data_IF_570897472551
#
_entry.id   IF_570897472551
#
_cell.length_a   1.000
_cell.length_b   1.000
_cell.length_c   1.000
_cell.angle_alpha   90.00
_cell.angle_beta   90.00
_cell.angle_gamma   90.00
#
_symmetry.space_group_name_H-M   'P 1'
#
loop_
_entity.id
_entity.type
_entity.pdbx_description
1 polymer ?
#
# COMPACT_ATOMS: atom_id res chain seq x y z
N UNK A 1 -30.24 -4.18 26.70
CA UNK A 1 -28.97 -5.02 26.54
C UNK A 1 -28.48 -4.75 26.27
N UNK A 2 -27.02 -4.34 26.86
CA UNK A 2 -25.67 -3.83 26.45
C UNK A 2 -24.78 -4.81 25.57
N UNK A 3 -24.72 -4.26 24.65
CA UNK A 3 -23.82 -5.10 23.28
C UNK A 3 -22.28 -4.77 23.77
N UNK A 4 -22.03 -5.99 24.53
CA UNK A 4 -20.99 -6.18 24.74
C UNK A 4 -20.42 -6.55 23.34
N UNK A 5 -20.03 -5.67 22.69
CA UNK A 5 -18.51 -5.66 21.42
C UNK A 5 -17.86 -5.62 22.06
N UNK A 6 -16.81 -6.93 21.27
CA UNK A 6 -15.56 -7.32 21.93
C UNK A 6 -14.53 -6.01 21.54
N UNK A 7 -14.56 -5.32 22.86
CA UNK A 7 -13.48 -3.82 22.78
C UNK A 7 -12.13 -4.42 23.05
N UNK A 8 -11.48 -4.71 22.17
CA UNK A 8 -10.24 -5.24 22.33
C UNK A 8 -9.49 -4.46 23.39
N UNK A 9 -9.45 -3.84 24.21
CA UNK A 9 -8.47 -3.15 25.57
C UNK A 9 -6.93 -4.04 25.27
N UNK A 10 -6.28 -3.15 24.43
CA UNK A 10 -4.69 -3.35 24.09
C UNK A 10 -3.90 -2.75 25.67
N UNK A 11 -3.82 -3.67 26.53
CA UNK A 11 -2.81 -2.45 27.54
C UNK A 11 -1.87 -2.06 27.26
N UNK A 12 -1.46 -0.44 27.21
CA UNK A 12 -0.59 0.43 26.98
C UNK A 12 -0.58 1.43 25.57
N UNK A 13 -1.93 1.28 25.14
CA UNK A 13 -2.41 2.11 24.12
C UNK A 13 -2.58 3.91 24.81
N UNK A 14 -2.03 4.45 24.49
CA UNK A 14 -2.01 6.17 24.85
C UNK A 14 -3.18 6.73 24.58
N UNK A 15 -4.29 7.17 25.54
CA UNK A 15 -5.55 8.11 25.05
C UNK A 15 -5.14 8.66 24.12
N UNK A 16 -3.78 9.84 24.43
CA UNK A 16 -3.91 10.80 23.33
C UNK A 16 -3.52 10.42 21.92
N UNK A 17 -2.86 9.20 21.79
CA UNK A 17 -2.52 8.37 20.68
C UNK A 17 -2.33 7.00 20.39
N UNK A 18 -4.01 6.68 20.31
CA UNK A 18 -4.05 5.49 20.21
C UNK A 18 -3.90 4.60 18.92
N UNK A 19 -3.46 5.43 17.56
CA UNK A 19 -3.32 4.85 16.75
C UNK A 19 -1.20 4.17 17.17
N UNK A 20 -0.82 4.59 17.90
CA UNK A 20 0.62 3.59 18.18
C UNK A 20 0.77 2.68 19.05
N UNK A 21 1.22 1.26 18.63
CA UNK A 21 1.23 0.29 19.49
C UNK A 21 3.18 0.09 20.23
N UNK A 22 2.79 0.13 21.56
CA UNK A 22 3.86 -0.24 22.17
C UNK A 22 4.64 -1.21 21.68
N UNK A 23 4.70 -2.25 20.83
CA UNK A 23 5.05 -2.84 20.40
C UNK A 23 4.58 -3.50 19.28
N UNK A 24 5.34 -3.70 18.17
CA UNK A 24 4.42 -4.53 16.90
C UNK A 24 4.40 -5.88 16.66
N UNK A 25 3.35 -6.48 16.33
CA UNK A 25 3.04 -7.49 16.29
C UNK A 25 3.86 -8.43 14.95
N UNK A 26 4.48 -9.54 15.29
CA UNK A 26 5.49 -9.99 14.40
C UNK A 26 5.01 -10.28 13.43
N UNK A 27 5.62 -10.70 12.09
CA UNK A 27 6.01 -10.52 10.60
C UNK A 27 6.06 -12.32 10.86
N UNK A 28 5.00 -12.90 9.68
CA UNK A 28 5.03 -14.34 9.51
C UNK A 28 4.97 -14.76 7.91
N UNK A 29 6.27 -15.25 7.70
CA UNK A 29 6.25 -15.05 5.95
C UNK A 29 6.49 -16.74 5.85
N UNK A 30 5.37 -17.50 4.96
CA UNK A 30 5.77 -18.80 4.29
C UNK A 30 6.22 -18.92 2.71
N UNK A 31 7.30 -18.85 2.60
CA UNK A 31 7.81 -19.55 1.12
C UNK A 31 7.56 -20.73 0.88
N UNK A 32 6.54 -20.93 0.07
CA UNK A 32 6.87 -22.42 -0.26
C UNK A 32 7.81 -22.80 -1.51
N UNK A 33 7.57 -23.88 -1.29
CA UNK A 33 8.93 -24.53 -2.13
C UNK A 33 8.70 -25.79 -2.17
N UNK A 34 9.12 -26.18 -3.69
CA UNK A 34 8.53 -27.03 -4.41
C UNK A 34 9.86 -28.25 -4.46
N UNK A 35 9.62 -29.40 -4.05
CA UNK A 35 10.51 -30.16 -4.04
C UNK A 35 10.32 -31.27 -2.80
N UNK A 36 10.62 -32.93 -2.33
CA UNK A 36 10.54 -34.52 -1.86
C UNK A 36 10.72 -34.15 -0.51
N UNK A 37 12.04 -33.34 -0.40
CA UNK A 37 13.37 -33.41 0.84
C UNK A 37 13.45 -31.99 1.38
N UNK A 38 13.01 -32.22 2.96
CA UNK A 38 13.49 -30.53 4.03
C UNK A 38 15.00 -30.63 3.61
N UNK A 39 15.45 -29.14 3.20
CA UNK A 39 16.31 -28.48 3.19
C UNK A 39 17.05 -28.60 4.81
N UNK A 40 18.27 -28.84 5.09
CA UNK A 40 18.92 -28.81 6.61
C UNK A 40 19.10 -27.28 6.74
N UNK A 41 19.40 -26.98 7.74
CA UNK A 41 19.59 -25.63 8.52
C UNK A 41 20.68 -25.07 7.41
N UNK A 42 21.94 -26.00 6.95
CA UNK A 42 23.07 -26.07 6.57
C UNK A 42 22.64 -24.95 5.50
N UNK A 43 21.83 -26.01 4.76
CA UNK A 43 21.47 -25.55 3.31
C UNK A 43 20.82 -24.31 3.34
N UNK A 44 19.79 -24.07 4.05
CA UNK A 44 18.80 -22.73 4.26
C UNK A 44 19.84 -21.48 4.70
N UNK A 45 20.31 -21.73 5.41
CA UNK A 45 21.58 -20.62 6.09
C UNK A 45 22.52 -20.29 5.03
N UNK A 46 23.20 -21.32 4.34
CA UNK A 46 24.22 -21.22 3.00
C UNK A 46 23.80 -20.72 1.69
N UNK A 47 22.31 -20.67 1.32
CA UNK A 47 21.93 -19.90 0.24
C UNK A 47 21.47 -18.69 0.72
N UNK A 48 20.93 -18.42 1.73
CA UNK A 48 20.78 -17.30 2.43
C UNK A 48 22.35 -16.12 2.32
N UNK A 49 23.16 -16.69 3.15
CA UNK A 49 24.46 -15.52 3.03
C UNK A 49 24.85 -15.60 1.51
N UNK A 50 24.88 -16.68 0.75
CA UNK A 50 25.29 -16.79 -0.53
C UNK A 50 24.32 -15.41 -1.51
N UNK A 51 23.16 -15.38 -1.21
CA UNK A 51 22.49 -13.68 -1.49
C UNK A 51 22.70 -12.80 -0.65
N UNK A 52 23.00 -12.58 0.54
CA UNK A 52 22.61 -11.61 0.91
C UNK A 52 24.57 -10.92 0.99
N UNK A 53 25.74 -12.06 0.35
CA UNK A 53 26.93 -11.58 0.44
C UNK A 53 27.32 -11.08 1.43
N UNK A 54 26.61 -11.99 2.75
CA UNK A 54 27.17 -11.66 4.18
C UNK A 54 27.19 -12.64 4.73
N UNK A 55 28.04 -12.35 6.48
CA UNK A 55 27.77 -14.02 7.21
C UNK A 55 26.69 -13.47 7.74
N UNK A 56 25.91 -14.82 7.98
CA UNK A 56 25.06 -15.01 9.20
C UNK A 56 24.92 -16.17 10.05
N UNK A 57 24.95 -15.45 11.19
CA UNK A 57 24.59 -16.46 12.51
C UNK A 57 23.80 -17.34 13.02
N UNK A 58 23.69 -18.30 13.08
CA UNK A 58 22.71 -19.24 13.12
C UNK A 58 22.80 -19.89 14.53
N UNK A 59 21.67 -19.98 15.81
CA UNK A 59 21.57 -20.27 16.18
C UNK A 59 20.59 -21.36 16.90
N UNK A 60 20.50 -23.06 17.01
CA UNK A 60 19.67 -23.75 16.93
C UNK A 60 18.36 -23.20 18.07
N UNK A 61 17.41 -22.79 18.18
CA UNK A 61 15.93 -22.90 18.83
C UNK A 61 15.20 -24.09 19.06
N UNK A 62 14.44 -23.78 19.87
CA UNK A 62 12.67 -24.86 20.07
C UNK A 62 12.13 -25.10 18.83
N UNK A 63 11.99 -25.60 18.13
CA UNK A 63 10.44 -25.89 17.22
C UNK A 63 9.07 -25.45 17.42
N UNK A 64 8.42 -24.62 17.05
CA UNK A 64 7.35 -24.34 17.07
C UNK A 64 6.55 -25.77 17.09
N UNK A 65 6.89 -26.58 17.28
CA UNK A 65 5.77 -28.01 17.65
C UNK A 65 6.97 -29.17 16.75
N UNK A 66 6.55 -30.55 17.64
CA UNK A 66 7.05 -31.87 17.22
C UNK A 66 7.30 -32.45 16.05
N UNK A 67 6.44 -32.01 15.50
CA UNK A 67 6.30 -32.29 13.48
C UNK A 67 7.34 -31.32 13.06
N UNK A 68 7.98 -30.39 13.42
CA UNK A 68 8.75 -29.31 12.99
C UNK A 68 10.26 -29.91 13.24
N UNK A 69 11.18 -30.19 12.30
CA UNK A 69 12.40 -30.94 12.15
C UNK A 69 13.55 -29.79 12.46
N UNK A 70 13.11 -28.87 12.55
CA UNK A 70 14.49 -28.12 13.23
C UNK A 70 13.84 -26.52 13.15
N UNK A 71 14.05 -26.06 14.00
CA UNK A 71 14.25 -23.97 14.01
C UNK A 71 15.51 -23.53 14.53
N UNK A 72 15.45 -22.15 13.88
CA UNK A 72 17.00 -21.75 14.31
C UNK A 72 16.67 -19.89 13.80
N UNK A 73 17.31 -19.53 15.38
CA UNK A 73 17.47 -18.00 14.63
C UNK A 73 18.84 -17.59 13.98
N UNK A 74 17.97 -16.78 13.23
CA UNK A 74 19.06 -16.32 12.53
C UNK A 74 19.72 -14.87 12.37
N UNK A 75 20.63 -14.27 12.38
CA UNK A 75 20.82 -12.72 12.54
C UNK A 75 21.58 -12.87 11.34
N UNK A 76 21.05 -11.70 10.24
CA UNK A 76 21.83 -11.20 9.27
C UNK A 76 22.36 -9.71 9.69
N UNK A 77 23.72 -9.57 8.63
CA UNK A 77 23.84 -8.59 8.75
C UNK A 77 23.24 -7.28 8.03
N UNK A 78 22.77 -6.34 7.85
CA UNK A 78 22.39 -5.23 7.18
C UNK A 78 20.76 -5.31 7.68
N UNK A 79 20.44 -6.76 8.30
CA UNK A 79 18.77 -6.57 9.11
C UNK A 79 18.84 -6.16 10.13
N UNK A 80 17.66 -5.20 10.82
CA UNK A 80 17.44 -4.47 11.98
C UNK A 80 17.19 -5.21 13.10
N UNK A 81 16.59 -6.96 12.89
CA UNK A 81 15.99 -7.84 13.80
C UNK A 81 16.35 -8.80 13.28
N UNK A 82 16.71 -10.12 14.21
CA UNK A 82 16.80 -11.39 14.53
C UNK A 82 15.40 -12.26 13.39
N UNK A 83 15.71 -12.69 13.06
CA UNK A 83 14.56 -13.89 12.08
C UNK A 83 14.82 -15.21 13.03
N UNK A 84 13.33 -15.77 13.36
CA UNK A 84 13.39 -17.35 13.29
C UNK A 84 13.03 -17.93 12.22
N UNK A 85 13.38 -19.23 11.43
CA UNK A 85 13.41 -20.29 10.70
C UNK A 85 13.13 -21.40 10.62
N UNK A 86 12.30 -21.93 10.30
CA UNK A 86 12.18 -23.50 10.04
C UNK A 86 11.15 -24.21 9.20
N UNK A 87 11.27 -25.71 9.18
CA UNK A 87 10.63 -25.96 7.80
C UNK A 87 9.58 -26.97 8.46
N UNK A 88 8.26 -26.78 7.52
CA UNK A 88 7.21 -27.43 8.22
C UNK A 88 6.85 -27.75 6.69
N UNK A 89 5.88 -29.21 6.99
CA UNK A 89 5.11 -29.87 5.60
C UNK A 89 4.27 -29.06 4.62
N UNK A 90 4.04 -29.32 3.81
CA UNK A 90 2.99 -28.72 2.79
C UNK A 90 1.49 -29.38 3.21
N UNK A 91 0.84 -28.17 3.72
CA UNK A 91 -0.51 -28.85 4.36
C UNK A 91 -1.51 -28.64 2.88
N UNK A 92 -3.25 -29.04 3.02
CA UNK A 92 -3.57 -29.27 2.00
C UNK A 92 -3.81 -27.91 1.48
N UNK A 93 -4.49 -26.67 2.18
CA UNK A 93 -4.48 -25.57 2.08
C UNK A 93 -3.75 -24.84 1.42
N UNK A 94 -2.37 -24.89 1.76
CA UNK A 94 -1.44 -24.31 0.79
C UNK A 94 -1.07 -24.39 -0.71
N UNK A 95 -0.99 -26.17 -0.67
CA UNK A 95 -0.93 -26.84 -1.43
C UNK A 95 -1.86 -26.49 -3.04
N UNK A 96 -3.00 -26.13 -2.04
CA UNK A 96 -4.08 -25.63 -3.31
C UNK A 96 -3.94 -24.56 -4.00
N UNK A 97 -3.75 -23.02 -2.31
CA UNK A 97 -3.00 -22.25 -2.85
C UNK A 97 -2.39 -21.81 -3.79
N UNK A 98 -1.13 -22.53 -3.21
CA UNK A 98 0.28 -22.43 -4.44
C UNK A 98 0.08 -23.23 -5.74
N UNK A 99 -0.85 -24.04 -6.06
CA UNK A 99 -1.10 -25.14 -7.15
C UNK A 99 0.73 -25.66 -7.07
N UNK A 100 1.17 -26.77 -6.34
CA UNK A 100 1.73 -27.45 -6.23
C UNK A 100 0.98 -28.59 -5.61
N UNK A 101 1.77 -29.65 -6.00
CA UNK A 101 1.60 -30.82 -5.55
C UNK A 101 2.61 -31.93 -4.27
N UNK A 102 4.04 -31.45 -4.64
CA UNK A 102 4.65 -31.80 -3.35
C UNK A 102 6.28 -30.36 -2.99
N UNK A 103 5.93 -30.60 -2.05
CA UNK A 103 6.91 -28.86 -1.76
C UNK A 103 7.05 -29.40 0.25
N UNK A 104 7.69 -28.33 0.67
CA UNK A 104 7.23 -27.81 1.73
C UNK A 104 7.70 -26.20 2.02
N UNK A 105 7.67 -26.07 3.13
CA UNK A 105 7.39 -24.85 3.81
C UNK A 105 8.88 -23.90 4.22
N UNK A 106 8.93 -22.89 3.82
CA UNK A 106 10.14 -22.39 4.62
C UNK A 106 9.59 -20.95 5.31
N UNK A 107 9.20 -21.36 6.92
CA UNK A 107 8.55 -20.28 7.84
C UNK A 107 9.93 -19.21 8.02
N UNK A 108 9.36 -17.69 8.35
CA UNK A 108 10.14 -16.97 8.62
C UNK A 108 9.34 -15.92 9.65
N UNK A 109 9.78 -16.12 10.86
CA UNK A 109 8.61 -15.29 11.74
C UNK A 109 10.14 -14.34 12.36
N UNK A 110 9.82 -13.15 12.19
CA UNK A 110 10.67 -11.33 12.72
C UNK A 110 9.77 -10.20 13.51
N UNK A 111 9.86 -9.46 13.93
CA UNK A 111 9.49 -8.23 14.14
C UNK A 111 10.00 -7.23 12.86
N UNK A 112 9.15 -6.35 12.19
CA UNK A 112 9.68 -5.39 11.19
C UNK A 112 10.48 -4.00 12.19
N UNK A 113 11.32 -3.63 11.49
CA UNK A 113 11.43 -2.09 12.38
C UNK A 113 10.70 -1.49 12.30
N UNK A 114 10.13 -0.89 13.39
CA UNK A 114 9.01 0.59 13.24
C UNK A 114 9.05 1.62 12.67
N UNK A 115 10.91 2.22 12.87
CA UNK A 115 11.10 3.02 12.34
C UNK A 115 11.40 3.05 10.53
N UNK A 116 11.19 2.20 9.54
CA UNK A 116 11.30 1.89 8.66
C UNK A 116 10.60 0.37 7.55
N UNK A 117 9.48 0.37 8.44
CA UNK A 117 8.95 -1.34 8.04
C UNK A 117 8.79 -1.66 6.60
N UNK A 118 9.15 -0.59 5.94
CA UNK A 118 8.67 -0.81 4.29
C UNK A 118 9.94 -1.41 3.53
N UNK A 119 11.17 -1.31 3.97
CA UNK A 119 12.64 -1.71 3.92
C UNK A 119 12.62 -2.59 4.26
N UNK A 120 12.17 -2.73 5.49
CA UNK A 120 13.13 -4.45 6.36
C UNK A 120 11.86 -5.21 5.62
N UNK A 121 10.84 -4.96 5.49
CA UNK A 121 9.90 -6.57 4.96
C UNK A 121 10.30 -6.22 3.46
N UNK A 122 10.64 -5.36 2.36
CA UNK A 122 11.22 -5.74 1.39
C UNK A 122 12.51 -6.33 1.20
N UNK A 123 13.12 -6.65 1.98
CA UNK A 123 14.32 -7.13 2.49
C UNK A 123 14.42 -8.19 2.52
N UNK A 124 13.41 -8.71 3.66
CA UNK A 124 12.86 -10.01 4.06
C UNK A 124 12.49 -10.65 2.73
N UNK A 125 11.30 -10.08 1.60
CA UNK A 125 10.89 -11.07 0.66
C UNK A 125 12.15 -11.06 -0.35
N UNK A 126 12.91 -10.31 -0.63
CA UNK A 126 14.23 -9.62 -1.51
C UNK A 126 14.88 -11.54 -0.99
N UNK A 127 15.16 -11.61 0.18
CA UNK A 127 16.26 -12.42 1.10
C UNK A 127 15.65 -13.99 0.96
N UNK A 128 14.30 -13.97 0.81
CA UNK A 128 13.44 -15.38 0.39
C UNK A 128 13.47 -15.60 -0.81
N UNK A 129 12.81 -14.49 -1.78
CA UNK A 129 12.37 -14.79 -3.10
C UNK A 129 13.85 -15.47 -3.73
N UNK A 130 14.95 -14.22 -3.57
CA UNK A 130 16.42 -14.03 -4.18
C UNK A 130 17.27 -15.04 -4.09
N UNK A 131 17.35 -15.75 -3.11
CA UNK A 131 18.13 -17.08 -2.88
C UNK A 131 18.06 -18.25 -3.64
N UNK A 132 19.07 -19.00 -3.74
CA UNK A 132 19.00 -20.27 -4.70
C UNK A 132 17.72 -21.28 -4.19
N UNK A 133 16.59 -21.30 -3.49
CA UNK A 133 15.85 -21.85 -2.22
C UNK A 133 14.79 -22.53 -3.72
N UNK A 134 14.56 -22.33 -4.69
CA UNK A 134 13.33 -22.62 -5.33
C UNK A 134 12.21 -22.34 -4.84
N UNK A 135 12.07 -21.19 -4.58
CA UNK A 135 10.98 -20.37 -3.95
C UNK A 135 10.23 -20.22 -4.93
N UNK A 136 8.57 -20.87 -4.89
CA UNK A 136 7.92 -20.78 -5.74
C UNK A 136 6.37 -19.66 -5.80
N UNK A 137 6.42 -19.40 -4.30
CA UNK A 137 5.60 -18.16 -3.64
C UNK A 137 5.66 -17.80 -2.57
N UNK A 138 5.46 -16.59 -1.63
CA UNK A 138 5.55 -16.24 -0.54
C UNK A 138 3.69 -15.85 0.12
N UNK A 139 3.58 -16.82 1.33
CA UNK A 139 2.54 -16.32 1.97
C UNK A 139 2.71 -15.06 3.01
N UNK A 140 2.19 -14.28 2.96
CA UNK A 140 2.08 -12.90 4.23
C UNK A 140 1.20 -13.64 4.84
N UNK A 141 1.03 -14.77 5.87
CA UNK A 141 -0.07 -14.45 6.90
C UNK A 141 -0.83 -13.47 7.53
N UNK A 142 0.06 -12.35 8.09
CA UNK A 142 -0.70 -11.37 8.85
C UNK A 142 -1.78 -10.77 7.53
N UNK A 143 -1.38 -10.79 7.05
CA UNK A 143 -2.27 -10.15 5.46
C UNK A 143 -3.49 -11.13 4.41
N UNK A 144 -2.52 -12.51 4.78
CA UNK A 144 -3.43 -13.58 3.89
C UNK A 144 -2.85 -12.97 2.78
N UNK A 145 -1.86 -12.76 2.40
CA UNK A 145 -1.81 -12.09 0.82
C UNK A 145 -0.61 -13.17 0.10
N UNK A 146 -0.90 -13.68 -1.33
CA UNK A 146 0.02 -14.56 -1.57
C UNK A 146 0.36 -13.50 -2.57
N UNK A 147 1.90 -13.93 -3.00
CA UNK A 147 2.73 -13.15 -3.82
C UNK A 147 3.69 -14.82 -4.27
N UNK A 148 2.71 -14.66 -5.99
CA UNK A 148 3.30 -15.70 -6.40
C UNK A 148 4.60 -15.53 -7.36
N UNK A 149 5.18 -16.11 -7.77
CA UNK A 149 6.97 -16.23 -8.42
C UNK A 149 7.39 -14.71 -9.31
N UNK A 150 5.96 -14.46 -10.20
CA UNK A 150 6.11 -13.20 -11.24
C UNK A 150 5.52 -12.45 -10.39
N UNK A 151 5.31 -11.83 -9.67
CA UNK A 151 4.72 -10.62 -8.49
C UNK A 151 5.82 -10.49 -7.69
N UNK A 152 6.67 -11.60 -7.08
CA UNK A 152 7.95 -11.23 -5.89
C UNK A 152 8.83 -10.73 -7.10
N UNK A 153 8.77 -11.38 -8.89
CA UNK A 153 10.00 -10.79 -9.42
C UNK A 153 9.74 -9.48 -9.39
N UNK A 154 8.82 -9.13 -10.14
CA UNK A 154 8.44 -7.77 -10.52
C UNK A 154 8.25 -6.63 -9.39
N UNK A 155 7.92 -7.05 -7.96
CA UNK A 155 7.59 -6.20 -7.34
C UNK A 155 9.27 -5.88 -6.55
N UNK A 156 9.46 -7.12 -5.74
CA UNK A 156 10.49 -6.91 -5.31
C UNK A 156 12.36 -7.48 -5.54
N UNK A 157 12.26 -7.93 -6.33
CA UNK A 157 13.57 -8.51 -7.00
C UNK A 157 13.94 -7.78 -8.44
N UNK A 158 13.21 -7.30 -8.93
CA UNK A 158 13.60 -6.96 -10.76
C UNK A 158 14.21 -5.27 -10.18
N UNK A 159 14.07 -4.74 -9.32
CA UNK A 159 13.41 -2.78 -9.47
C UNK A 159 14.57 -2.01 -8.43
N UNK A 160 14.78 -1.39 -8.82
CA UNK A 160 15.80 -0.17 -8.33
C UNK A 160 14.90 0.37 -7.04
N UNK A 161 13.32 0.22 -7.93
CA UNK A 161 11.60 0.93 -7.46
C UNK A 161 11.82 0.29 -6.02
N UNK A 162 11.13 0.93 -5.32
CA UNK A 162 10.91 0.54 -3.97
C UNK A 162 9.54 -0.05 -4.25
N UNK A 163 9.00 -1.07 -3.69
CA UNK A 163 7.62 -1.26 -3.52
C UNK A 163 6.51 -0.24 -2.84
N UNK A 164 5.25 -0.63 -3.21
CA UNK A 164 4.19 0.51 -2.67
C UNK A 164 4.04 0.01 -1.29
N UNK A 165 3.94 1.20 -0.19
CA UNK A 165 3.38 0.54 1.28
C UNK A 165 2.36 -0.07 1.38
N UNK A 166 1.63 -0.18 0.32
CA UNK A 166 0.05 -1.22 0.60
C UNK A 166 1.00 -2.62 0.72
N UNK A 167 1.56 -3.08 0.44
CA UNK A 167 2.20 -4.29 0.70
C UNK A 167 2.04 -4.51 2.20
N UNK A 168 1.66 -3.78 3.11
CA UNK A 168 1.97 -3.94 4.41
C UNK A 168 1.07 -4.65 4.82
N UNK A 169 -0.25 -3.96 4.50
CA UNK A 169 -1.63 -4.38 4.71
C UNK A 169 -2.37 -4.36 3.74
N UNK A 170 -3.48 -5.31 4.03
CA UNK A 170 -4.79 -4.92 2.98
C UNK A 170 -5.83 -4.12 3.74
N UNK A 171 -6.99 -3.65 2.83
CA UNK A 171 -7.96 -3.22 2.89
C UNK A 171 -9.19 -3.66 2.99
N UNK A 172 -9.97 -4.19 3.48
CA UNK A 172 -10.70 -4.97 3.63
C UNK A 172 -12.09 -4.00 3.54
N UNK A 173 -13.04 -4.24 2.84
CA UNK A 173 -14.63 -3.55 2.83
C UNK A 173 -15.47 -4.88 3.14
N UNK A 174 -16.45 -4.46 4.34
CA UNK A 174 -17.34 -5.72 4.39
C UNK A 174 -18.74 -4.78 4.70
N UNK A 175 -19.37 -4.98 3.44
CA UNK A 175 -21.01 -4.40 3.11
C UNK A 175 -22.14 -5.28 3.76
N UNK A 176 -23.32 -4.32 4.09
CA UNK A 176 -24.49 -4.98 4.19
C UNK A 176 -24.76 -5.62 3.29
N UNK A 177 -25.57 -6.88 3.29
CA UNK A 177 -26.47 -7.67 2.14
C UNK A 177 -26.90 -6.95 1.27
N UNK A 178 -26.43 -7.24 0.06
CA UNK A 178 -27.83 -7.17 -1.23
C UNK A 178 -28.61 -6.95 -1.77
N UNK A 179 -29.62 -7.57 -0.77
CA UNK A 179 -31.21 -6.88 -0.27
C UNK A 179 -31.29 -5.86 -0.06
N UNK A 180 -30.07 -4.98 0.27
CA UNK A 180 -30.27 -3.32 0.48
C UNK A 180 -30.28 -2.78 -0.31
N UNK A 181 -31.42 -1.65 -0.84
CA UNK A 181 -30.74 -0.57 -1.72
C UNK A 181 -29.41 -0.06 -1.32
N UNK A 182 -28.46 0.18 -2.43
CA UNK A 182 -26.65 1.25 -2.00
C UNK A 182 -26.78 2.51 -1.12
N UNK A 183 -27.80 3.12 -1.27
CA UNK A 183 -28.04 4.21 -0.50
C UNK A 183 -28.33 4.19 0.95
N UNK A 184 -28.77 2.90 1.32
CA UNK A 184 -29.92 2.16 2.83
C UNK A 184 -28.52 1.16 3.13
N UNK A 185 -27.31 0.78 2.46
CA UNK A 185 -26.53 -0.16 2.32
C UNK A 185 -25.03 0.38 3.41
N UNK A 186 -24.89 -0.19 4.34
CA UNK A 186 -23.77 0.55 5.36
C UNK A 186 -22.81 -0.69 5.12
N UNK A 187 -21.81 -0.01 5.16
CA UNK A 187 -20.32 -0.81 5.29
C UNK A 187 -19.09 -0.42 6.53
N UNK A 188 -18.75 -1.37 6.55
CA UNK A 188 -17.45 -1.30 7.18
C UNK A 188 -15.87 -1.72 6.52
N UNK A 189 -15.10 -0.66 6.50
CA UNK A 189 -14.09 -0.52 5.94
C UNK A 189 -12.24 -0.47 7.05
N UNK A 190 -11.63 -1.41 6.95
CA UNK A 190 -10.73 -1.43 8.12
C UNK A 190 -9.43 -2.21 7.18
N UNK A 191 -8.15 -1.76 7.56
CA UNK A 191 -6.80 -1.95 7.41
C UNK A 191 -6.33 -3.67 8.45
N UNK A 192 -5.70 -4.47 7.94
CA UNK A 192 -5.65 -5.60 8.35
C UNK A 192 -3.80 -5.70 7.90
N UNK A 193 -2.91 -5.53 9.12
CA UNK A 193 -1.29 -5.79 8.66
C UNK A 193 -0.67 -4.41 9.26
N UNK A 194 -1.18 -3.19 9.60
CA UNK A 194 -0.45 -2.17 10.15
C UNK A 194 -0.11 -2.39 11.56
N UNK A 195 -0.62 -3.63 12.14
CA UNK A 195 0.03 -3.93 13.52
C UNK A 195 1.17 -4.23 14.11
N UNK A 196 1.77 -4.80 12.62
CA UNK A 196 3.21 -5.17 12.60
C UNK A 196 4.25 -3.70 12.13
N UNK A 197 3.76 -2.91 11.85
CA UNK A 197 4.68 -1.77 11.70
C UNK A 197 4.34 -0.75 12.59
N UNK A 198 4.09 -1.34 13.92
CA UNK A 198 3.52 -0.49 15.21
C UNK A 198 2.52 0.20 15.02
N UNK A 199 1.27 0.33 14.18
CA UNK A 199 0.63 1.15 14.05
C UNK A 199 -0.72 0.31 14.42
N UNK A 200 -1.46 0.64 14.76
CA UNK A 200 -3.25 0.74 15.26
C UNK A 200 -3.94 0.16 13.86
N UNK A 201 -4.86 -0.80 13.83
CA UNK A 201 -5.73 -0.68 12.22
C UNK A 201 -6.54 0.35 12.37
N UNK A 202 -6.67 0.68 10.86
CA UNK A 202 -7.56 1.79 11.02
C UNK A 202 -8.55 1.40 10.43
N UNK A 203 -9.97 2.32 10.90
CA UNK A 203 -11.55 1.54 10.38
C UNK A 203 -12.58 2.57 10.22
N UNK A 204 -13.17 2.22 9.50
CA UNK A 204 -14.23 3.92 9.11
C UNK A 204 -15.68 2.79 8.93
N UNK A 205 -16.53 3.20 10.32
CA UNK A 205 -18.05 2.59 10.01
C UNK A 205 -19.11 3.33 9.81
N UNK A 206 -20.12 3.11 9.37
CA UNK A 206 -21.04 3.90 8.88
C UNK A 206 -21.14 4.58 7.41
N UNK A 207 -20.65 3.88 6.59
CA UNK A 207 -20.24 3.96 5.41
C UNK A 207 -21.13 3.79 4.69
N UNK A 208 -22.07 4.65 3.74
CA UNK A 208 -23.16 4.47 2.61
C UNK A 208 -22.30 3.85 1.35
N UNK A 209 -22.30 2.28 1.06
CA UNK A 209 -21.71 1.86 -0.35
C UNK A 209 -21.53 2.49 -1.56
N UNK A 210 -22.40 3.27 -1.42
CA UNK A 210 -22.41 4.67 -2.32
C UNK A 210 -20.57 5.18 -2.63
N UNK A 211 -20.31 4.86 -1.24
CA UNK A 211 -18.90 5.84 -1.14
C UNK A 211 -18.05 4.91 -0.64
N UNK A 212 -18.17 3.38 -0.69
CA UNK A 212 -17.12 2.76 -0.37
C UNK A 212 -15.53 2.93 -1.17
N UNK A 213 -15.24 2.99 -2.68
CA UNK A 213 -14.17 3.31 -3.11
C UNK A 213 -13.46 4.54 -2.26
N UNK A 214 -14.23 5.52 -2.08
CA UNK A 214 -13.82 6.71 -1.65
C UNK A 214 -12.92 6.19 -0.16
N UNK A 215 -13.38 5.29 0.14
CA UNK A 215 -13.96 5.17 1.78
C UNK A 215 -12.44 3.96 2.05
N UNK A 216 -12.16 3.28 1.28
CA UNK A 216 -10.67 2.55 0.81
C UNK A 216 -9.55 3.94 0.79
N UNK A 217 -9.86 4.96 -0.41
CA UNK A 217 -9.12 5.43 -0.23
C UNK A 217 -8.66 6.11 0.73
N UNK A 218 -9.65 7.01 1.32
CA UNK A 218 -9.27 7.59 2.54
C UNK A 218 -8.54 6.60 3.12
N UNK A 219 -8.89 5.62 4.11
CA UNK A 219 -8.26 4.46 5.11
C UNK A 219 -6.70 4.40 4.52
N UNK A 220 -6.47 3.78 2.90
CA UNK A 220 -5.24 3.70 2.32
C UNK A 220 -4.14 5.01 2.59
N UNK A 221 -4.88 5.81 2.31
CA UNK A 221 -4.06 7.31 2.26
C UNK A 221 -3.74 7.81 3.90
N UNK A 222 -4.46 7.41 4.57
CA UNK A 222 -4.24 7.74 5.94
C UNK A 222 -3.09 6.22 6.32
N UNK A 223 -3.58 5.15 6.27
CA UNK A 223 -2.42 4.32 6.47
C UNK A 223 -1.02 4.32 6.45
N UNK A 224 -0.58 5.02 4.94
CA UNK A 224 0.21 5.13 4.20
C UNK A 224 0.91 6.79 4.72
N UNK A 225 0.55 7.42 5.55
CA UNK A 225 0.73 8.78 6.19
C UNK A 225 1.29 8.37 7.59
N UNK A 226 0.52 7.50 8.31
CA UNK A 226 0.68 6.84 9.47
C UNK A 226 2.54 6.10 9.32
N UNK A 227 2.68 5.83 8.16
CA UNK A 227 4.06 5.21 8.48
C UNK A 227 5.47 6.27 8.25
N UNK A 228 4.83 7.50 7.49
CA UNK A 228 5.76 8.98 7.54
C UNK A 228 5.86 9.43 8.52
N UNK A 229 4.37 9.76 9.29
CA UNK A 229 4.42 11.11 10.02
C UNK A 229 3.89 10.65 11.18
N UNK A 230 3.55 11.21 12.04
CA UNK A 230 3.07 11.58 13.80
C UNK A 230 1.64 11.87 13.05
N UNK A 231 0.47 11.41 13.39
CA UNK A 231 -0.90 11.82 13.59
C UNK A 231 -0.81 12.75 14.51
N UNK A 232 -1.98 13.41 14.85
CA UNK A 232 -2.42 14.64 15.54
C UNK A 232 -3.03 13.81 16.33
N UNK A 233 -2.81 14.49 17.69
CA UNK A 233 -3.70 13.81 18.76
C UNK A 233 -5.05 13.60 18.75
N UNK A 234 -5.74 12.81 18.91
CA UNK A 234 -7.16 12.06 19.01
C UNK A 234 -8.24 13.37 18.94
N UNK A 235 -8.59 13.21 18.24
CA UNK A 235 -10.11 14.50 17.78
C UNK A 235 -9.71 15.33 16.74
N UNK A 236 -8.77 15.68 16.68
CA UNK A 236 -8.19 16.74 16.22
C UNK A 236 -7.90 16.53 14.45
N UNK A 237 -8.60 17.64 13.78
CA UNK A 237 -8.54 17.77 12.75
C UNK A 237 -7.14 17.55 12.06
N UNK A 238 -6.84 16.49 11.12
CA UNK A 238 -5.69 16.45 9.93
C UNK A 238 -6.87 16.59 8.56
N UNK A 239 -5.56 17.07 7.72
CA UNK A 239 -5.61 17.45 6.53
C UNK A 239 -5.05 15.57 5.37
N UNK A 240 -6.11 15.39 4.33
CA UNK A 240 -5.68 14.61 4.08
C UNK A 240 -5.39 14.92 2.62
N UNK A 241 -6.04 16.07 2.28
CA UNK A 241 -5.67 16.65 0.71
C UNK A 241 -6.58 18.37 0.83
N UNK A 242 -6.84 19.13 -0.42
CA UNK A 242 -7.79 19.98 0.06
C UNK A 242 -8.58 20.16 -0.07
N UNK A 243 -9.53 20.60 1.45
CA UNK A 243 -10.78 20.03 1.98
C UNK A 243 -10.78 18.53 2.19
N UNK A 244 -9.80 18.14 2.32
CA UNK A 244 -10.31 16.47 2.67
C UNK A 244 -10.04 16.66 4.23
N UNK A 245 -10.58 16.73 5.30
CA UNK A 245 -10.35 17.02 7.23
C UNK A 245 -11.06 15.64 7.49
N UNK A 246 -10.12 14.97 8.25
CA UNK A 246 -10.78 13.55 8.89
C UNK A 246 -10.46 13.79 10.37
N UNK A 247 -10.71 13.13 11.45
CA UNK A 247 -10.34 13.27 13.07
C UNK A 247 -9.93 11.09 13.13
N UNK A 248 -9.29 11.05 14.20
CA UNK A 248 -9.26 10.14 14.75
C UNK A 248 -9.03 9.44 16.06
N UNK A 249 -10.15 8.64 15.84
CA UNK A 249 -10.65 8.15 17.37
C UNK A 249 -10.29 6.93 17.93
N UNK A 250 -9.99 6.61 19.34
CA UNK A 250 -10.67 5.46 19.65
C UNK A 250 -11.55 4.62 19.45
N UNK A 251 -11.57 3.58 18.82
CA UNK A 251 -12.60 2.90 18.27
C UNK A 251 -13.83 2.63 19.97
N UNK A 252 -13.33 2.79 21.14
CA UNK A 252 -13.99 2.22 22.31
C UNK A 252 -15.47 3.78 22.77
N UNK A 253 -14.73 4.80 22.00
CA UNK A 253 -15.41 5.64 22.16
C UNK A 253 -16.43 5.75 20.97
N UNK A 254 -16.78 5.60 19.79
CA UNK A 254 -16.92 5.24 18.53
C UNK A 254 -17.76 3.71 18.64
N UNK A 255 -17.43 2.88 18.97
CA UNK A 255 -18.50 1.68 19.32
C UNK A 255 -19.82 1.85 20.38
N UNK A 256 -19.11 3.16 20.86
CA UNK A 256 -20.99 2.70 22.12
C UNK A 256 -21.90 3.95 21.13
N UNK A 257 -21.64 4.35 20.14
CA UNK A 257 -22.29 4.88 18.81
C UNK A 257 -23.03 4.24 18.24
N UNK A 258 -22.25 3.13 17.67
CA UNK A 258 -22.88 2.79 16.48
C UNK A 258 -24.42 1.05 17.15
N UNK A 259 -25.25 1.33 16.26
CA UNK A 259 -26.55 0.49 15.92
C UNK A 259 -25.22 -1.42 15.98
N UNK A 260 -26.81 -1.95 16.53
CA UNK A 260 -26.57 -3.32 16.49
C UNK A 260 -26.24 -4.61 14.73
N UNK A 261 -26.78 -3.23 14.05
CA UNK A 261 -26.84 -4.06 12.78
C UNK A 261 -25.95 -3.62 11.85
N UNK A 262 -24.77 -2.47 12.29
CA UNK A 262 -23.20 -2.53 11.57
C UNK A 262 -22.69 -3.67 11.10
N UNK A 263 -22.22 -4.33 9.70
CA UNK A 263 -21.71 -5.03 9.20
C UNK A 263 -20.43 -5.34 10.28
N UNK A 264 -19.66 -6.44 10.33
CA UNK A 264 -18.06 -6.58 10.50
C UNK A 264 -17.71 -6.29 11.91
N UNK A 265 -18.46 -6.39 12.80
CA UNK A 265 -18.50 -5.73 14.28
C UNK A 265 -17.73 -7.42 14.79
N UNK A 266 -18.21 -8.58 14.17
CA UNK A 266 -17.92 -9.50 14.98
C UNK A 266 -16.68 -10.10 14.33
N UNK A 267 -15.58 -9.19 13.65
CA UNK A 267 -14.88 -9.89 12.94
C UNK A 267 -13.77 -9.45 13.55
N UNK A 268 -14.23 -8.48 14.29
CA UNK A 268 -13.05 -7.13 14.92
C UNK A 268 -12.19 -8.03 16.27
N UNK A 269 -10.68 -8.08 16.08
CA UNK A 269 -9.98 -8.66 16.63
C UNK A 269 -8.32 -8.21 16.97
N UNK A 270 -8.60 -6.82 16.61
CA UNK A 270 -6.93 -6.17 16.26
C UNK A 270 -7.02 -5.15 17.24
N UNK A 271 -5.70 -4.61 17.68
CA UNK A 271 -6.36 -2.93 17.70
C UNK A 271 -6.48 -1.93 16.62
N UNK A 272 -7.02 -0.87 16.82
CA UNK A 272 -7.42 -0.38 15.93
C UNK A 272 -8.30 1.15 16.37
N UNK A 273 -8.25 2.07 15.33
CA UNK A 273 -9.10 3.65 15.65
C UNK A 273 -9.76 3.69 14.69
N UNK A 274 -10.75 4.59 14.87
CA UNK A 274 -12.02 4.73 13.90
C UNK A 274 -11.47 6.20 13.58
N UNK A 275 -11.67 6.11 12.05
CA UNK A 275 -11.30 7.74 11.29
C UNK A 275 -13.11 8.43 11.43
N UNK A 276 -13.08 9.39 11.62
CA UNK A 276 -14.42 9.99 11.90
C UNK A 276 -14.40 11.56 11.20
N UNK A 277 -15.41 12.27 11.30
CA UNK A 277 -15.44 13.68 10.97
C UNK A 277 -14.42 14.41 11.51
N UNK A 278 -14.17 15.38 11.02
CA UNK A 278 -12.88 16.73 11.48
C UNK A 278 -13.31 17.12 12.38
N UNK A 279 -14.76 17.01 13.23
CA UNK A 279 -14.97 17.96 14.70
C UNK A 279 -15.38 16.40 15.33
N UNK A 280 -15.16 15.21 15.17
CA UNK A 280 -15.33 14.07 15.98
C UNK A 280 -16.60 13.80 16.14
N UNK A 281 -17.87 14.83 15.42
CA UNK A 281 -18.90 14.10 16.25
C UNK A 281 -19.52 13.21 15.51
N UNK A 282 -19.29 13.13 14.05
CA UNK A 282 -19.85 11.84 13.42
C UNK A 282 -18.86 11.02 13.10
N UNK A 283 -19.48 9.05 13.58
CA UNK A 283 -18.53 8.26 13.30
C UNK A 283 -17.89 8.76 11.99
N UNK A 284 -19.01 8.92 10.93
CA UNK A 284 -18.54 8.51 9.49
C UNK A 284 -18.39 10.01 9.18
N UNK A 285 -16.78 10.18 8.48
CA UNK A 285 -16.55 11.69 8.00
C UNK A 285 -17.02 12.05 6.55
N UNK A 286 -18.48 12.27 6.41
CA UNK A 286 -19.29 11.83 4.98
C UNK A 286 -18.90 13.10 4.66
N UNK A 287 -18.84 14.07 5.10
CA UNK A 287 -17.97 15.91 4.12
C UNK A 287 -16.76 15.35 3.44
N UNK A 288 -15.75 14.41 3.75
CA UNK A 288 -14.62 13.83 2.84
C UNK A 288 -14.79 12.92 1.87
N UNK A 289 -15.63 11.74 1.93
CA UNK A 289 -15.90 11.24 1.53
C UNK A 289 -16.99 11.41 0.36
N UNK A 290 -17.91 13.13 0.14
CA UNK A 290 -18.62 13.57 -0.57
C UNK A 290 -17.43 14.52 -1.79
N UNK A 291 -16.72 14.86 -0.89
CA UNK A 291 -15.62 16.13 -1.59
C UNK A 291 -15.12 15.15 -2.48
N UNK A 292 -14.60 13.75 -2.20
CA UNK A 292 -13.80 12.79 -2.97
C UNK A 292 -14.75 11.63 -4.23
N UNK A 293 -15.81 11.62 -3.79
CA UNK A 293 -16.91 11.23 -4.45
C UNK A 293 -17.19 12.67 -5.56
N UNK A 294 -16.72 13.58 -5.31
CA UNK A 294 -17.80 15.12 -6.07
C UNK A 294 -16.18 15.12 -6.95
N UNK A 295 -15.20 14.72 -7.22
CA UNK A 295 -13.86 14.87 -7.55
C UNK A 295 -12.87 16.21 -7.41
N UNK A 296 -13.50 16.77 -6.40
CA UNK A 296 -13.05 18.30 -6.22
C UNK A 296 -11.62 17.97 -5.71
N UNK A 297 -11.18 16.70 -4.84
CA UNK A 297 -10.03 16.73 -4.54
C UNK A 297 -9.06 15.05 -4.51
N UNK A 298 -8.13 15.33 -4.74
CA UNK A 298 -7.77 13.68 -3.90
C UNK A 298 -6.88 13.90 -2.56
N UNK A 299 -6.61 12.49 -2.04
CA UNK A 299 -5.78 12.01 -0.90
C UNK A 299 -4.59 12.17 -1.55
N UNK A 300 -3.85 13.21 -0.37
CA UNK A 300 -2.40 13.34 -0.36
C UNK A 300 -1.36 12.12 -0.64
N UNK A 301 -0.09 11.73 -1.49
CA UNK A 301 0.44 11.02 -1.37
C UNK A 301 1.16 10.80 -0.46
N UNK A 302 1.91 9.98 0.21
CA UNK A 302 3.36 10.30 0.89
C UNK A 302 4.05 10.64 0.23
N UNK A 303 5.77 11.35 0.53
CA UNK A 303 6.88 11.41 -0.38
C UNK A 303 7.24 9.83 -0.65
N UNK A 304 6.88 9.00 -0.39
CA UNK A 304 7.93 7.76 -0.78
C UNK A 304 6.96 7.60 -2.01
N UNK A 305 5.83 7.71 -1.89
CA UNK A 305 5.02 7.33 -2.58
C UNK A 305 5.12 8.21 -4.22
N UNK A 306 5.18 9.44 -3.68
CA UNK A 306 5.44 10.82 -4.87
C UNK A 306 6.83 9.98 -5.32
N UNK A 307 7.83 9.93 -4.63
CA UNK A 307 9.31 9.40 -5.28
C UNK A 307 9.55 8.06 -6.42
N UNK A 308 8.56 7.01 -5.68
CA UNK A 308 8.30 5.99 -5.86
C UNK A 308 7.66 6.37 -7.86
N UNK A 309 6.95 7.13 -7.71
CA UNK A 309 5.75 6.95 -9.02
C UNK A 309 6.49 8.57 -9.77
N UNK A 310 7.29 9.49 -9.20
CA UNK A 310 8.44 9.52 -10.21
C UNK A 310 9.19 9.22 -10.89
N UNK A 311 9.63 8.22 -10.01
CA UNK A 311 10.60 6.86 -10.75
C UNK A 311 10.26 5.98 -12.11
N UNK A 312 9.29 5.70 -11.32
CA UNK A 312 8.15 4.91 -12.62
C UNK A 312 7.83 5.45 -13.63
N UNK A 313 7.58 6.86 -13.44
CA UNK A 313 7.06 8.05 -14.49
C UNK A 313 8.46 7.72 -15.71
N UNK A 314 9.67 8.48 -14.82
CA UNK A 314 11.13 8.17 -15.44
C UNK A 314 11.13 7.36 -16.59
N UNK A 315 11.19 6.05 -15.19
CA UNK A 315 11.71 4.95 -16.23
C UNK A 315 10.71 4.41 -17.21
N UNK A 316 9.40 4.80 -17.47
CA UNK A 316 8.93 4.76 -18.56
C UNK A 316 8.72 5.89 -19.22
N UNK A 317 9.64 6.30 -19.48
CA UNK A 317 9.26 7.90 -20.47
C UNK A 317 9.18 7.67 -21.64
N UNK A 318 10.10 6.86 -22.54
CA UNK A 318 10.05 6.43 -23.76
C UNK A 318 8.67 5.78 -24.26
N UNK A 319 7.60 5.28 -23.15
CA UNK A 319 6.35 4.87 -23.77
C UNK A 319 5.92 5.98 -24.14
N UNK A 320 5.90 6.98 -22.89
CA UNK A 320 4.82 8.05 -23.16
C UNK A 320 5.39 8.95 -24.24
N UNK A 321 6.82 8.71 -24.88
CA UNK A 321 6.75 9.78 -25.82
C UNK A 321 6.02 9.22 -27.18
N UNK A 322 6.43 7.67 -27.21
CA UNK A 322 5.80 7.02 -28.05
C UNK A 322 4.30 7.19 -28.04
N UNK A 323 3.81 6.87 -26.97
CA UNK A 323 2.02 6.71 -26.83
C UNK A 323 1.47 8.55 -27.29
N UNK A 324 2.29 9.61 -26.94
CA UNK A 324 1.63 10.87 -27.22
C UNK A 324 2.04 10.85 -28.58
N UNK A 325 2.93 10.77 -29.54
CA UNK A 325 3.32 10.87 -30.42
C UNK A 325 2.22 10.19 -31.44
N UNK A 326 1.73 9.10 -31.53
CA UNK A 326 1.37 7.88 -32.00
C UNK A 326 -0.27 8.19 -31.67
N UNK A 327 -0.74 8.85 -30.95
CA UNK A 327 -2.24 9.25 -30.44
C UNK A 327 -1.99 10.74 -31.04
N UNK A 328 -1.44 11.83 -31.04
CA UNK A 328 -1.33 13.00 -31.60
C UNK A 328 -2.52 13.47 -30.94
N UNK A 329 -3.49 14.22 -31.85
CA UNK A 329 -4.19 15.41 -31.64
C UNK A 329 -5.42 14.55 -31.51
N UNK A 330 -5.96 13.49 -30.62
CA UNK A 330 -6.96 12.43 -30.70
C UNK A 330 -7.89 13.13 -29.60
N UNK A 331 -9.53 13.63 -30.55
CA UNK A 331 -10.42 13.98 -29.12
C UNK A 331 -10.98 12.70 -28.76
N UNK A 332 -10.00 11.51 -29.03
CA UNK A 332 -10.94 10.34 -27.98
C UNK A 332 -9.76 10.21 -26.58
N UNK A 333 -8.73 10.12 -27.07
CA UNK A 333 -7.30 10.27 -25.91
C UNK A 333 -6.32 11.06 -25.87
N UNK A 334 -5.43 11.50 -24.86
CA UNK A 334 -4.68 12.08 -24.21
C UNK A 334 -3.81 11.98 -23.31
N UNK A 335 -2.37 12.51 -23.51
CA UNK A 335 -1.41 11.85 -22.71
C UNK A 335 -1.19 13.38 -21.24
N UNK A 336 -1.37 13.22 -20.69
CA UNK A 336 -1.22 14.22 -19.05
C UNK A 336 0.05 13.97 -18.45
N UNK A 337 1.20 14.80 -18.18
CA UNK A 337 1.64 14.45 -17.07
C UNK A 337 2.22 15.06 -16.22
N UNK A 338 2.31 14.83 -15.09
CA UNK A 338 2.46 16.00 -13.62
C UNK A 338 3.97 16.41 -13.58
N UNK A 339 4.01 17.69 -13.06
CA UNK A 339 5.07 18.06 -12.36
C UNK A 339 5.23 18.66 -11.09
N UNK A 340 5.91 18.55 -10.17
CA UNK A 340 5.88 19.56 -8.71
C UNK A 340 6.29 20.97 -8.91
N UNK A 341 5.24 21.71 -8.80
CA UNK A 341 5.78 23.04 -8.69
C UNK A 341 5.85 23.78 -7.28
N UNK A 342 7.22 24.13 -7.15
CA UNK A 342 7.13 25.16 -5.71
C UNK A 342 6.85 26.64 -5.91
N UNK A 343 6.33 27.26 -4.81
CA UNK A 343 6.18 29.05 -4.52
C UNK A 343 7.49 29.48 -4.48
N UNK A 344 8.63 29.97 -5.64
CA UNK A 344 9.70 30.30 -4.95
C UNK A 344 10.51 29.18 -5.11
N UNK A 345 12.20 29.87 -4.81
CA UNK A 345 13.40 29.39 -4.51
C UNK A 345 13.44 28.89 -3.02
N UNK A 346 12.38 28.05 -2.84
CA UNK A 346 12.39 27.71 -0.97
C UNK A 346 12.08 26.31 -1.31
N UNK A 347 13.30 25.47 -0.58
CA UNK A 347 13.50 24.17 -1.25
C UNK A 347 12.04 23.60 0.12
N UNK A 348 11.83 24.28 0.90
CA UNK A 348 10.87 23.61 2.09
C UNK A 348 9.26 24.06 1.82
N UNK A 349 8.65 25.01 0.71
CA UNK A 349 8.19 25.31 0.51
C UNK A 349 6.50 24.34 -0.23
N UNK A 350 5.36 24.60 0.41
CA UNK A 350 4.54 23.84 -0.45
C UNK A 350 4.76 23.62 -1.38
N UNK A 351 4.48 21.95 -2.39
CA UNK A 351 4.47 22.09 -3.69
C UNK A 351 3.73 21.52 -4.00
N UNK A 352 2.27 22.15 -5.49
CA UNK A 352 1.51 22.11 -5.86
C UNK A 352 1.93 20.94 -7.32
N UNK A 353 1.34 19.89 -7.87
CA UNK A 353 1.57 18.81 -8.55
C UNK A 353 0.51 19.35 -9.50
N UNK A 354 1.01 19.52 -10.82
CA UNK A 354 0.40 20.56 -11.71
C UNK A 354 0.12 19.52 -12.95
N UNK A 355 -1.00 18.89 -13.38
CA UNK A 355 -1.09 18.47 -14.65
C UNK A 355 -0.76 18.97 -15.90
N UNK A 356 -0.10 18.42 -16.68
CA UNK A 356 -0.10 19.39 -18.29
C UNK A 356 -0.69 18.51 -18.89
N UNK A 357 -1.50 18.75 -19.92
CA UNK A 357 -1.63 18.26 -21.37
C UNK A 357 -0.70 18.01 -22.19
N UNK A 358 0.26 17.29 -23.03
CA UNK A 358 0.61 17.35 -23.55
C UNK A 358 0.34 17.55 -25.16
N UNK A 359 0.88 18.75 -25.89
CA UNK A 359 0.37 19.40 -26.90
C UNK A 359 1.54 18.90 -28.34
N UNK A 360 2.88 18.83 -27.58
CA UNK A 360 3.74 18.23 -28.58
C UNK A 360 5.09 17.81 -27.98
N UNK A 361 5.43 16.67 -28.78
CA UNK A 361 6.71 16.28 -28.78
C UNK A 361 8.22 16.42 -29.34
N UNK A 362 9.13 16.75 -28.16
CA UNK A 362 10.43 17.61 -28.74
C UNK A 362 11.58 16.91 -28.64
N UNK A 363 11.69 15.52 -29.50
CA UNK A 363 12.75 15.05 -28.90
C UNK A 363 12.62 13.77 -27.83
N UNK A 364 13.38 14.37 -27.20
CA UNK A 364 13.90 14.06 -25.56
C UNK A 364 12.51 14.52 -24.74
N UNK A 365 11.96 15.69 -24.83
CA UNK A 365 10.82 16.34 -24.32
C UNK A 365 9.64 16.40 -24.61
N UNK A 366 8.93 17.03 -23.39
CA UNK A 366 7.25 17.60 -24.12
C UNK A 366 6.66 19.28 -24.13
N UNK A 367 6.26 19.55 -24.96
CA UNK A 367 5.53 21.06 -24.65
C UNK A 367 4.28 20.42 -24.00
N UNK A 368 3.73 20.76 -22.67
CA UNK A 368 2.53 21.10 -21.79
C UNK A 368 1.84 21.67 -21.65
N UNK A 369 0.35 21.69 -21.90
CA UNK A 369 -0.24 23.06 -21.62
C UNK A 369 -1.17 22.71 -20.01
N UNK A 370 -1.30 23.37 -19.26
CA UNK A 370 -1.27 23.18 -18.36
C UNK A 370 -3.17 23.03 -18.07
N UNK A 371 -3.70 22.09 -17.23
CA UNK A 371 -4.82 21.45 -17.55
C UNK A 371 -5.94 21.97 -17.20
N UNK A 372 -5.49 22.46 -15.61
CA UNK A 372 -7.03 23.23 -14.78
C UNK A 372 -5.71 24.80 -14.41
N UNK A 373 -6.73 25.27 -13.55
CA UNK A 373 -5.49 26.46 -12.66
C UNK A 373 -5.12 26.13 -11.56
N UNK A 374 -4.09 26.45 -11.04
CA UNK A 374 -3.13 25.78 -10.10
C UNK A 374 -4.19 26.63 -8.73
N UNK A 375 -4.09 26.31 -7.34
CA UNK A 375 -4.41 26.60 -6.63
C UNK A 375 -3.52 27.57 -5.70
N UNK A 376 -2.02 28.01 -5.90
CA UNK A 376 -0.98 28.50 -5.20
C UNK A 376 0.00 29.26 -6.45
N UNK A 377 0.27 28.46 -7.55
CA UNK A 377 1.13 29.04 -8.81
C UNK A 377 0.03 30.62 -9.26
N UNK A 378 0.03 31.83 -9.00
CA UNK A 378 -0.94 32.61 -9.04
C UNK A 378 0.10 33.10 -10.68
N UNK A 379 1.10 32.91 -11.03
CA UNK A 379 1.66 33.05 -12.01
C UNK A 379 1.22 32.47 -13.41
N UNK A 380 0.61 31.28 -12.97
CA UNK A 380 0.11 30.48 -14.31
C UNK A 380 -1.78 30.74 -14.55
N UNK A 381 -2.00 30.19 -15.77
CA UNK A 381 -3.26 30.11 -15.74
C UNK A 381 -3.53 28.60 -16.21
N UNK A 382 -4.70 28.16 -16.33
CA UNK A 382 -5.00 26.96 -17.66
C UNK A 382 -4.69 27.54 -18.94
N UNK A 383 -3.89 26.68 -19.81
CA UNK A 383 -3.41 26.67 -20.94
C UNK A 383 -2.53 27.21 -21.02
N UNK A 384 -1.56 28.03 -19.99
CA UNK A 384 -0.18 27.73 -19.87
C UNK A 384 1.13 26.88 -20.58
N UNK A 385 2.03 26.68 -21.32
CA UNK A 385 2.41 26.34 -22.13
C UNK A 385 4.16 25.95 -21.58
N UNK A 386 4.14 25.20 -21.22
CA UNK A 386 5.74 24.69 -20.30
C UNK A 386 6.67 23.79 -21.34
N UNK A 387 7.91 23.73 -20.99
CA UNK A 387 8.61 22.79 -21.74
C UNK A 387 9.03 21.77 -20.58
N UNK A 388 8.61 20.48 -20.76
CA UNK A 388 8.63 19.95 -19.60
C UNK A 388 9.48 18.21 -20.35
N UNK A 389 10.62 18.31 -19.13
CA UNK A 389 12.33 17.47 -19.10
C UNK A 389 11.21 15.96 -18.38
N UNK A 390 12.24 15.31 -18.71
CA UNK A 390 11.83 13.78 -18.03
C UNK A 390 11.99 13.94 -17.00
N UNK A 391 12.90 14.37 -16.05
CA UNK A 391 13.36 14.77 -14.98
C UNK A 391 12.61 15.54 -13.97
N UNK A 392 11.68 16.01 -14.32
CA UNK A 392 11.20 16.89 -14.37
C UNK A 392 9.56 16.44 -13.64
N UNK A 393 9.08 15.34 -14.18
CA UNK A 393 7.73 14.35 -13.96
C UNK A 393 8.03 13.40 -12.79
N UNK A 394 6.51 13.85 -11.95
CA UNK A 394 6.31 12.50 -11.30
C UNK A 394 5.20 11.83 -11.20
N UNK A 395 4.67 12.04 -12.53
CA UNK A 395 3.94 11.06 -12.77
C UNK A 395 3.41 11.57 -14.42
N UNK A 396 2.69 10.27 -14.69
CA UNK A 396 2.40 10.30 -15.91
C UNK A 396 0.79 9.97 -16.13
N UNK A 397 -0.27 9.55 -16.71
CA UNK A 397 -1.70 9.08 -17.20
C UNK A 397 -1.87 8.97 -19.00
N UNK A 398 -2.25 8.33 -19.47
CA UNK A 398 -2.78 8.12 -20.53
C UNK A 398 -4.93 7.90 -20.07
N UNK A 399 -4.87 8.62 -21.14
CA UNK A 399 -6.71 8.87 -20.54
C UNK A 399 -7.20 8.42 -21.75
N UNK A 400 -8.22 7.53 -21.70
CA UNK A 400 -8.78 6.57 -22.92
C UNK A 400 -10.17 6.76 -22.59
N UNK A 401 -11.10 6.53 -23.90
CA UNK A 401 -12.65 6.15 -23.38
C UNK A 401 -13.04 5.41 -22.50
N UNK A 402 -11.81 4.51 -22.35
CA UNK A 402 -12.06 2.96 -21.33
C UNK A 402 -11.88 3.85 -20.07
N UNK A 403 -10.94 4.30 -19.50
CA UNK A 403 -10.52 5.01 -18.31
C UNK A 403 -9.28 5.60 -18.29
N UNK A 404 -8.87 6.05 -17.05
CA UNK A 404 -6.56 6.33 -17.45
C UNK A 404 -6.13 5.54 -17.15
N UNK A 405 -4.99 5.17 -17.70
CA UNK A 405 -4.00 4.04 -18.03
C UNK A 405 -2.69 4.88 -17.11
N UNK A 406 -1.98 4.35 -16.19
CA UNK A 406 -1.10 4.65 -15.95
C UNK A 406 0.43 4.32 -16.06
N UNK A 407 1.29 4.64 -15.49
CA UNK A 407 2.97 3.96 -15.52
C UNK A 407 3.18 2.66 -15.16
N UNK A 408 2.16 1.91 -14.59
CA UNK A 408 1.94 0.40 -13.89
C UNK A 408 1.27 -0.26 -15.00
N UNK A 409 0.54 0.78 -15.95
CA UNK A 409 -0.18 -0.45 -17.44
C UNK A 409 0.63 -0.08 -18.63
N UNK A 410 1.70 -0.72 -18.33
CA UNK A 410 2.83 -0.23 -19.82
C UNK A 410 2.29 -1.50 -21.06
N UNK A 411 1.67 -2.71 -20.38
CA UNK A 411 1.20 -3.86 -21.09
C UNK A 411 -0.05 -3.54 -22.05
N UNK A 412 -1.06 -2.91 -21.00
CA UNK A 412 -2.57 -2.74 -21.33
C UNK A 412 -2.56 -1.13 -22.57
N UNK A 413 -1.04 0.13 -21.94
CA UNK A 413 -0.81 0.66 -23.67
C UNK A 413 -0.52 0.38 -24.36
N UNK A 414 0.41 -0.53 -24.03
CA UNK A 414 0.71 -1.22 -25.38
C UNK A 414 -0.63 -1.92 -26.30
N UNK A 415 -1.14 -2.46 -25.98
CA UNK A 415 -2.55 -3.16 -26.35
C UNK A 415 -3.17 -2.34 -27.07
N UNK A 416 -3.35 -1.16 -26.31
CA UNK A 416 -3.95 -0.11 -26.75
C UNK A 416 -3.77 0.64 -27.97
N UNK A 417 -2.59 0.78 -27.48
CA UNK A 417 -1.66 1.64 -29.08
C UNK A 417 -1.96 0.39 -30.50
N UNK A 418 -1.90 -0.65 -30.66
CA UNK A 418 -2.18 -1.62 -31.37
C UNK A 418 -3.25 -1.27 -31.93
N UNK A 419 -4.17 -1.68 -30.98
CA UNK A 419 -5.15 -1.07 -31.56
C UNK A 419 -6.27 0.12 -32.50
N UNK A 420 -4.80 1.42 -31.39
CA UNK A 420 -5.30 2.32 -32.22
C UNK A 420 -4.61 3.25 -33.69
N UNK A 421 -3.79 1.62 -34.43
CA UNK A 421 -3.67 1.93 -35.40
C UNK A 421 -4.28 1.25 -36.42
N UNK A 422 -5.20 0.78 -36.03
CA UNK A 422 -6.11 -0.17 -37.32
C UNK A 422 -7.13 0.68 -37.37
#
# INVERSE_FOLDING_TARGET
>A
MTNDFNIIEFAGLSDERPWELPEPTPTDLRAVIAGSNFPTVEDVVQALATYAGENIEAESVEPPSEEIPWATRVRIEGLPTDCILWVEPLNEQTREAAQIDEGYVLALQTVLHSGDPLTHFSNLMRLLAGADLGVYSICDLPTGRWFPRDILEQVFIQDEIEPPEEVLWITRLVEAPEDVEPEDRWAWVSTHGLTRCGRAELEMFGVCAIYSSQAVNIVDGLAALTLETSLPTTGQPMSLGSNLLVSVMPCKDVLSRLTDEMPGLEDRNTPSVAICSSDATSICPYDALTTLHQGETAVIKTLRSTERSAKMAQDNWDLLLRTATQIGESEHAGCLVQVPWAKADDEDAPREYLWFRIVEVNGESVTGELAHDPSFANSFSEGHQEIIEKTDVTDWVLMTPVGPMGTSDADAINDFLEQFKS
#
